data_IF_879481379156
#
_entry.id   IF_879481379156
#
_cell.length_a   1.000
_cell.length_b   1.000
_cell.length_c   1.000
_cell.angle_alpha   90.00
_cell.angle_beta   90.00
_cell.angle_gamma   90.00
#
_symmetry.space_group_name_H-M   'P 1'
#
loop_
_entity.id
_entity.type
_entity.pdbx_description
1 polymer ?
#
# COMPACT_ATOMS: atom_id res chain seq x y z
N UNK A 1 -22.57 -8.73 -25.68
CA UNK A 1 -21.79 -9.08 -25.88
C UNK A 1 -20.69 -9.23 -24.27
N UNK A 2 -20.28 -10.43 -24.45
CA UNK A 2 -19.36 -10.66 -23.53
C UNK A 2 -18.18 -9.40 -23.10
N UNK A 3 -18.24 -8.29 -22.03
CA UNK A 3 -17.27 -7.33 -22.15
C UNK A 3 -15.86 -8.08 -22.30
N UNK A 4 -15.21 -7.76 -23.07
CA UNK A 4 -13.90 -7.67 -23.05
C UNK A 4 -13.54 -7.74 -22.28
N UNK A 5 -12.39 -8.39 -20.75
CA UNK A 5 -12.31 -7.81 -19.82
C UNK A 5 -11.68 -7.40 -19.88
N UNK A 6 -11.52 -6.09 -19.81
CA UNK A 6 -10.51 -4.75 -19.39
C UNK A 6 -9.03 -5.46 -18.75
N UNK A 7 -7.72 -5.41 -19.07
CA UNK A 7 -6.82 -5.45 -18.79
C UNK A 7 -6.50 -5.48 -17.74
N UNK A 8 -6.37 -6.23 -16.67
CA UNK A 8 -5.74 -5.90 -15.49
C UNK A 8 -4.88 -5.13 -15.32
N UNK A 9 -4.90 -4.28 -14.46
CA UNK A 9 -3.95 -3.56 -14.17
C UNK A 9 -2.88 -3.79 -12.98
N UNK A 10 -1.62 -3.38 -12.84
CA UNK A 10 -1.27 -3.55 -11.74
C UNK A 10 -0.49 -2.15 -11.04
N UNK A 11 -1.42 -1.55 -9.92
CA UNK A 11 -1.07 -0.48 -9.41
C UNK A 11 0.70 -0.40 -8.48
N UNK A 12 0.95 0.62 -8.29
CA UNK A 12 2.22 1.02 -7.72
C UNK A 12 1.99 2.18 -6.56
N UNK A 13 2.25 2.15 -5.50
CA UNK A 13 1.77 3.32 -4.67
C UNK A 13 3.78 3.00 -4.26
N UNK A 14 3.76 4.69 -4.81
CA UNK A 14 5.53 5.05 -4.32
C UNK A 14 5.84 6.04 -3.27
N UNK A 15 6.39 5.62 -2.65
CA UNK A 15 6.88 6.33 -0.88
C UNK A 15 7.90 7.69 -1.04
N UNK A 16 8.22 7.79 0.16
CA UNK A 16 9.86 8.77 0.16
C UNK A 16 10.37 8.15 -0.99
N UNK A 17 11.38 9.07 -1.86
CA UNK A 17 12.28 8.96 -2.93
C UNK A 17 11.61 8.07 -4.39
N UNK A 18 11.07 7.15 -4.34
CA UNK A 18 9.69 6.42 -4.84
C UNK A 18 8.94 7.31 -6.33
N UNK A 19 9.37 8.20 -6.95
CA UNK A 19 8.23 9.14 -7.41
C UNK A 19 8.52 9.08 -8.74
N UNK A 20 9.33 8.15 -9.53
CA UNK A 20 9.06 7.72 -10.95
C UNK A 20 9.32 6.14 -11.07
N UNK A 21 8.78 5.10 -11.88
CA UNK A 21 9.17 4.28 -12.38
C UNK A 21 9.76 3.86 -13.58
N UNK A 22 11.16 3.74 -13.65
CA UNK A 22 11.87 3.88 -14.72
C UNK A 22 11.29 2.67 -15.74
N UNK A 23 11.70 2.39 -17.01
CA UNK A 23 11.20 1.90 -17.96
C UNK A 23 9.75 1.63 -18.24
N UNK A 24 8.53 2.24 -17.76
CA UNK A 24 7.47 2.51 -18.00
C UNK A 24 7.68 3.10 -19.76
N UNK A 25 6.89 2.63 -20.66
CA UNK A 25 6.42 2.52 -21.97
C UNK A 25 5.22 3.23 -22.25
N UNK A 26 4.79 3.78 -22.74
CA UNK A 26 3.19 4.19 -23.21
C UNK A 26 2.62 4.93 -21.90
N UNK A 27 3.26 6.08 -21.85
CA UNK A 27 3.36 6.91 -20.25
C UNK A 27 2.02 7.88 -21.03
N UNK A 28 0.93 7.94 -20.29
CA UNK A 28 -0.14 8.49 -19.86
C UNK A 28 -0.35 9.53 -18.33
N UNK A 29 -0.28 10.25 -18.31
CA UNK A 29 -0.57 11.26 -17.10
C UNK A 29 -2.21 11.30 -16.87
N UNK A 30 -3.02 10.84 -15.77
CA UNK A 30 -4.47 11.47 -15.61
C UNK A 30 -4.69 12.18 -14.66
N UNK A 31 -5.88 12.34 -14.65
CA UNK A 31 -6.24 13.26 -13.20
C UNK A 31 -7.50 12.40 -12.58
N UNK A 32 -7.85 12.02 -11.71
CA UNK A 32 -9.26 10.93 -11.26
C UNK A 32 -10.10 11.83 -10.35
N UNK A 33 -11.33 11.86 -10.89
CA UNK A 33 -11.92 12.57 -9.63
C UNK A 33 -12.86 11.70 -9.16
N UNK A 34 -12.80 11.06 -7.33
CA UNK A 34 -13.68 10.13 -6.73
C UNK A 34 -14.77 11.10 -6.21
N UNK A 35 -15.37 10.29 -5.25
CA UNK A 35 -16.23 10.49 -4.23
C UNK A 35 -15.79 11.49 -2.78
N UNK A 36 -14.81 10.63 -2.96
CA UNK A 36 -14.15 11.65 -1.94
C UNK A 36 -12.57 12.09 -2.00
N UNK A 37 -12.68 13.21 -2.92
CA UNK A 37 -12.17 14.10 -3.48
C UNK A 37 -11.00 13.66 -4.06
N UNK A 38 -10.00 14.45 -3.89
CA UNK A 38 -8.33 14.67 -5.00
C UNK A 38 -7.91 12.90 -4.48
N UNK A 39 -7.41 12.34 -5.12
CA UNK A 39 -5.61 11.70 -5.58
C UNK A 39 -4.98 12.63 -4.68
N UNK A 40 -3.78 11.83 -4.06
CA UNK A 40 -2.64 12.54 -3.69
C UNK A 40 -1.72 13.44 -5.03
N UNK A 41 -2.42 12.66 -6.15
CA UNK A 41 -1.28 13.48 -7.33
C UNK A 41 -2.09 12.57 -8.58
N UNK A 42 -2.09 13.61 -9.84
CA UNK A 42 -1.93 12.67 -10.94
C UNK A 42 -1.55 10.83 -11.01
N UNK A 43 -2.50 10.18 -11.75
CA UNK A 43 -2.41 8.94 -11.88
C UNK A 43 -1.04 9.07 -13.23
N UNK A 44 -0.28 8.14 -12.94
CA UNK A 44 0.88 7.77 -14.07
C UNK A 44 0.32 6.27 -15.02
N UNK A 45 -0.50 6.25 -15.69
CA UNK A 45 -0.41 4.99 -16.56
C UNK A 45 0.47 4.64 -17.67
N UNK A 46 1.30 3.42 -17.79
CA UNK A 46 2.20 3.03 -18.74
C UNK A 46 2.39 1.52 -18.81
N UNK A 47 2.98 1.03 -19.04
CA UNK A 47 3.58 -0.30 -19.76
C UNK A 47 4.55 -0.85 -18.94
N UNK A 48 4.93 -1.67 -18.09
CA UNK A 48 6.18 -2.78 -17.63
C UNK A 48 6.51 -3.43 -18.23
N UNK A 49 7.01 -4.30 -18.91
CA UNK A 49 7.70 -5.46 -19.73
C UNK A 49 6.18 -5.92 -20.36
N UNK A 50 5.36 -5.32 -21.09
CA UNK A 50 4.13 -5.66 -21.56
C UNK A 50 2.83 -5.81 -20.63
N UNK A 51 2.77 -5.53 -19.11
CA UNK A 51 2.23 -5.45 -18.21
C UNK A 51 1.60 -4.04 -18.03
N UNK A 52 0.35 -3.55 -17.74
CA UNK A 52 -0.20 -2.42 -17.28
C UNK A 52 -0.18 -1.89 -15.99
N UNK A 53 0.62 -0.92 -15.87
CA UNK A 53 0.79 -0.46 -14.65
C UNK A 53 -0.18 0.81 -14.48
N UNK A 54 -0.42 1.17 -13.00
CA UNK A 54 -0.36 2.72 -12.81
C UNK A 54 0.30 3.15 -11.51
N UNK A 55 0.91 4.13 -11.63
CA UNK A 55 1.97 4.62 -10.82
C UNK A 55 0.88 5.48 -9.77
N UNK A 56 0.99 6.16 -8.82
CA UNK A 56 0.65 6.94 -8.17
C UNK A 56 1.77 6.91 -7.17
N UNK A 57 2.53 8.66 -7.05
CA UNK A 57 3.30 9.20 -5.71
C UNK A 57 2.31 9.37 -4.68
N UNK A 58 2.42 8.27 -3.08
CA UNK A 58 1.70 8.59 -2.18
C UNK A 58 1.68 10.34 -1.15
N UNK A 59 2.66 10.79 -1.56
CA UNK A 59 3.07 12.29 -0.85
C UNK A 59 2.93 13.03 -2.08
N UNK A 60 2.03 13.01 -3.38
CA UNK A 60 2.48 13.58 -4.31
C UNK A 60 3.73 14.12 -4.96
N UNK A 61 3.79 14.65 -5.88
CA UNK A 61 5.01 15.24 -6.52
C UNK A 61 5.73 16.16 -5.70
N UNK A 62 7.23 16.12 -5.26
CA UNK A 62 7.73 17.22 -4.32
C UNK A 62 7.53 16.74 -2.67
N UNK A 63 6.85 15.60 -2.68
CA UNK A 63 6.94 14.94 -1.27
C UNK A 63 5.72 16.09 -0.11
N UNK A 64 4.80 16.76 -0.44
CA UNK A 64 3.90 18.29 0.01
C UNK A 64 3.00 17.63 0.70
N UNK A 65 2.66 16.15 0.76
CA UNK A 65 1.59 15.58 1.87
C UNK A 65 1.97 14.81 2.92
N UNK A 66 1.70 15.58 4.43
CA UNK A 66 2.00 14.26 5.55
C UNK A 66 1.53 13.39 5.74
N UNK A 67 1.92 12.56 6.16
CA UNK A 67 1.30 11.23 6.13
C UNK A 67 -0.48 10.92 6.47
N UNK A 68 -0.65 11.82 8.00
CA UNK A 68 -1.89 12.31 7.87
C UNK A 68 -2.71 12.74 7.12
N UNK A 69 -2.45 13.87 5.88
CA UNK A 69 -3.13 14.21 4.97
C UNK A 69 -3.20 13.39 3.92
N UNK A 70 -2.68 12.41 3.49
CA UNK A 70 -2.83 11.86 2.31
C UNK A 70 -4.59 11.49 2.88
N UNK A 71 -5.08 11.39 1.30
CA UNK A 71 -6.36 11.12 1.08
C UNK A 71 -6.53 9.53 0.33
N UNK A 72 -6.18 8.67 1.88
CA UNK A 72 -6.31 7.34 1.18
C UNK A 72 -7.14 6.45 0.18
N UNK A 73 -8.35 7.35 0.90
CA UNK A 73 -9.71 6.41 -0.01
C UNK A 73 -9.92 7.35 -1.14
N UNK A 74 -9.40 8.23 -1.50
CA UNK A 74 -9.38 8.60 -3.26
C UNK A 74 -8.25 7.93 -3.93
N UNK A 75 -7.00 7.97 -3.13
CA UNK A 75 -5.71 7.51 -3.92
C UNK A 75 -6.52 5.69 -4.05
N UNK A 76 -6.99 4.85 -3.62
CA UNK A 76 -7.17 3.39 -3.10
C UNK A 76 -8.48 3.56 -4.68
N UNK A 77 -9.79 4.20 -4.42
CA UNK A 77 -10.64 4.65 -5.47
C UNK A 77 -10.53 5.18 -6.30
N UNK A 78 -9.80 5.58 -6.51
CA UNK A 78 -8.70 5.82 -7.93
C UNK A 78 -8.04 4.65 -8.87
N UNK A 79 -7.14 4.24 -8.20
CA UNK A 79 -6.60 2.59 -8.65
C UNK A 79 -7.53 1.67 -8.98
N UNK A 80 -8.64 1.47 -7.85
CA UNK A 80 -9.73 0.65 -8.20
C UNK A 80 -10.57 0.86 -9.60
N UNK A 81 -11.02 2.21 -10.01
CA UNK A 81 -11.45 3.05 -11.29
C UNK A 81 -11.13 2.73 -12.06
N UNK A 82 -9.54 2.36 -12.23
CA UNK A 82 -8.48 2.13 -13.37
C UNK A 82 -8.30 0.45 -13.34
N UNK A 83 -9.32 -0.01 -12.89
CA UNK A 83 -8.82 -2.02 -12.95
C UNK A 83 -7.83 -2.18 -12.32
N UNK A 84 -7.33 -2.03 -11.28
CA UNK A 84 -6.26 -2.04 -10.86
C UNK A 84 -6.53 -3.40 -9.52
N UNK A 85 -6.07 -4.15 -9.56
CA UNK A 85 -6.29 -5.71 -9.09
C UNK A 85 -5.28 -6.28 -8.21
N UNK A 86 -3.91 -5.58 -8.34
CA UNK A 86 -2.98 -5.99 -7.54
C UNK A 86 -1.82 -4.38 -7.47
N UNK A 87 -1.74 -4.34 -6.39
CA UNK A 87 -1.20 -3.07 -5.56
C UNK A 87 0.16 -3.87 -4.72
N UNK A 88 1.60 -2.87 -5.14
CA UNK A 88 2.03 -2.42 -4.39
C UNK A 88 2.57 -1.27 -4.00
N UNK A 89 2.90 -1.23 -2.63
CA UNK A 89 3.13 -0.60 -1.74
C UNK A 89 4.98 -0.20 -1.65
N UNK A 90 5.34 0.65 -2.37
CA UNK A 90 6.92 1.09 -1.57
C UNK A 90 6.87 2.00 -0.27
N UNK A 91 7.82 1.42 0.83
CA UNK A 91 7.70 2.27 1.70
C UNK A 91 9.34 2.50 2.66
N UNK A 92 8.93 3.36 3.01
CA UNK A 92 10.66 3.66 4.04
C UNK A 92 9.57 3.42 5.13
N UNK A 93 10.67 2.77 6.26
CA UNK A 93 10.65 2.23 7.60
C UNK A 93 12.05 2.32 8.48
N UNK A 94 11.12 3.01 9.88
CA UNK A 94 12.42 2.47 10.63
C UNK A 94 12.14 1.07 11.07
N UNK A 95 13.36 0.43 11.45
CA UNK A 95 13.72 -0.69 12.27
C UNK A 95 13.45 -0.86 13.65
N UNK A 96 12.46 -2.31 13.93
CA UNK A 96 12.61 -2.31 15.62
C UNK A 96 13.45 -3.10 15.77
N UNK A 97 14.47 -3.53 14.98
CA UNK A 97 14.88 -5.33 15.37
C UNK A 97 16.49 -5.10 14.52
N UNK A 98 17.60 -5.35 15.59
CA UNK A 98 18.57 -5.47 15.67
C UNK A 98 18.84 -6.05 14.00
N UNK A 99 18.53 -7.29 13.56
CA UNK A 99 18.55 -8.20 12.36
C UNK A 99 18.13 -7.39 10.84
N UNK A 100 17.46 -6.07 11.37
CA UNK A 100 16.67 -5.73 10.05
C UNK A 100 17.22 -4.29 10.40
N UNK A 101 18.82 -4.44 9.50
CA UNK A 101 19.81 -2.84 9.23
C UNK A 101 18.76 -2.22 8.23
N UNK A 102 19.68 -0.83 8.21
CA UNK A 102 19.42 0.27 7.19
C UNK A 102 19.44 -0.85 5.78
N UNK A 103 18.89 -0.33 5.00
CA UNK A 103 18.93 -0.67 3.37
C UNK A 103 18.27 -2.57 3.51
N UNK A 104 18.31 -2.62 4.29
CA UNK A 104 17.56 -4.32 4.47
C UNK A 104 16.12 -4.34 4.23
N UNK A 105 15.54 -5.07 3.08
CA UNK A 105 14.03 -4.68 2.88
C UNK A 105 13.25 -5.55 3.20
N UNK A 106 11.83 -5.55 3.79
CA UNK A 106 11.09 -6.39 4.43
C UNK A 106 9.82 -6.61 3.80
N UNK A 107 9.24 -7.34 3.65
CA UNK A 107 7.98 -8.18 3.15
C UNK A 107 6.69 -8.46 4.85
N UNK A 108 6.28 -7.48 5.50
CA UNK A 108 5.65 -7.66 6.59
C UNK A 108 4.43 -8.35 5.75
N UNK A 109 4.14 -9.18 7.19
CA UNK A 109 3.11 -10.14 6.78
C UNK A 109 1.15 -10.03 7.62
N UNK A 110 2.11 -9.10 8.44
CA UNK A 110 1.34 -8.66 9.63
C UNK A 110 1.02 -6.99 10.09
N UNK A 111 0.10 -6.35 10.48
CA UNK A 111 -0.18 -4.77 10.19
C UNK A 111 -0.55 -4.47 11.88
N UNK A 112 0.04 -3.57 12.85
CA UNK A 112 -0.80 -3.06 14.27
C UNK A 112 -0.49 -1.56 13.66
N UNK A 113 -2.08 -0.93 13.41
CA UNK A 113 -3.03 0.46 13.49
C UNK A 113 -2.36 1.25 14.85
N UNK A 114 -1.53 2.15 15.24
CA UNK A 114 -1.87 3.11 15.79
C UNK A 114 -1.73 4.79 15.61
N UNK A 115 -2.87 4.90 14.22
CA UNK A 115 -3.10 5.88 13.93
C UNK A 115 -4.69 6.60 14.64
N UNK A 116 -4.91 7.82 14.33
CA UNK A 116 -5.63 8.31 15.83
C UNK A 116 -7.12 8.70 14.91
N UNK A 117 -6.70 9.71 13.74
CA UNK A 117 -7.24 10.69 12.67
C UNK A 117 -7.93 10.53 11.77
N UNK A 118 -7.37 8.86 10.88
CA UNK A 118 -7.44 9.01 9.58
C UNK A 118 -9.08 8.19 9.13
N UNK A 119 -9.74 8.42 8.31
CA UNK A 119 -10.87 7.53 7.80
C UNK A 119 -10.33 6.40 6.94
N UNK A 120 -10.96 5.13 7.95
CA UNK A 120 -10.18 3.67 7.22
C UNK A 120 -10.86 2.85 6.77
N UNK A 121 -12.23 3.40 6.02
CA UNK A 121 -13.75 2.54 5.54
C UNK A 121 -13.86 3.51 4.47
N UNK A 122 -14.44 3.04 3.62
CA UNK A 122 -15.28 3.56 2.54
C UNK A 122 -16.97 2.97 3.02
N UNK A 123 -16.92 2.73 4.01
CA UNK A 123 -18.69 2.35 4.24
C UNK A 123 -18.87 3.15 5.72
N UNK A 124 -19.95 3.24 5.47
CA UNK A 124 -20.37 4.38 7.04
C UNK A 124 -21.85 4.47 5.90
N UNK A 125 -22.15 5.59 7.20
CA UNK A 125 -23.84 6.36 6.54
C UNK A 125 -25.05 5.65 5.80
N UNK A 126 -25.32 4.82 6.60
CA UNK A 126 -26.06 3.65 5.83
C UNK A 126 -25.79 2.21 5.37
N UNK A 127 -24.72 2.31 5.24
CA UNK A 127 -23.65 0.88 4.53
C UNK A 127 -22.89 0.07 5.91
N UNK A 128 -22.97 -0.96 6.73
CA UNK A 128 -22.33 -1.33 7.55
C UNK A 128 -21.51 -2.63 6.84
N UNK A 129 -20.25 -2.65 6.60
CA UNK A 129 -19.25 -3.66 6.05
C UNK A 129 -18.49 -3.87 6.93
N UNK A 130 -17.92 -5.35 7.52
CA UNK A 130 -16.72 -5.72 8.24
C UNK A 130 -16.11 -6.50 7.64
N UNK A 131 -15.32 -6.30 6.76
CA UNK A 131 -13.79 -7.19 5.89
C UNK A 131 -13.25 -7.56 7.17
N UNK A 132 -12.57 -9.31 6.96
CA UNK A 132 -11.10 -9.74 7.76
C UNK A 132 -10.05 -8.93 7.47
N UNK A 133 -9.70 -8.49 8.07
CA UNK A 133 -8.14 -8.39 8.12
C UNK A 133 -6.81 -9.02 9.10
N UNK A 134 -6.95 -10.40 9.49
CA UNK A 134 -6.26 -11.21 9.90
C UNK A 134 -5.16 -11.45 9.41
N UNK A 135 -5.14 -11.35 7.86
CA UNK A 135 -4.18 -11.01 6.80
C UNK A 135 -4.80 -9.70 6.09
N UNK A 136 -3.76 -9.19 6.42
CA UNK A 136 -3.71 -7.65 5.63
C UNK A 136 -3.25 -7.59 4.60
N UNK A 137 -2.26 -8.55 4.20
CA UNK A 137 -1.46 -8.67 2.98
C UNK A 137 -1.60 -9.19 2.12
N UNK A 138 -1.68 -9.14 1.10
CA UNK A 138 -1.83 -10.42 0.32
C UNK A 138 -0.68 -11.56 -0.14
N UNK A 139 -1.04 -12.73 0.84
CA UNK A 139 0.31 -13.82 0.57
C UNK A 139 0.74 -13.77 -0.78
N UNK A 140 -0.05 -14.00 -2.03
CA UNK A 140 0.34 -14.26 -3.48
C UNK A 140 1.19 -13.02 -3.93
N UNK A 141 1.18 -11.85 -3.25
CA UNK A 141 1.72 -10.96 -3.82
C UNK A 141 2.72 -10.61 -2.81
N UNK A 142 2.93 -10.99 -1.83
CA UNK A 142 4.14 -10.88 -0.65
C UNK A 142 5.37 -11.58 -0.86
N UNK A 143 4.46 -12.80 -1.43
CA UNK A 143 5.88 -13.97 -2.39
C UNK A 143 6.32 -13.65 -3.36
N UNK A 144 5.59 -13.08 -4.61
CA UNK A 144 6.31 -12.31 -5.23
C UNK A 144 7.22 -11.36 -5.35
N UNK A 145 7.09 -10.70 -4.36
CA UNK A 145 7.59 -9.52 -3.83
C UNK A 145 9.16 -9.92 -3.23
N UNK A 146 8.96 -11.21 -2.35
CA UNK A 146 9.95 -11.72 -1.44
C UNK A 146 11.09 -12.03 -2.49
N UNK A 147 10.47 -13.06 -3.38
CA UNK A 147 11.31 -13.69 -3.99
C UNK A 147 11.73 -12.73 -5.14
N UNK A 148 11.31 -11.47 -5.56
CA UNK A 148 11.85 -10.53 -6.52
C UNK A 148 13.14 -9.74 -5.65
N UNK A 149 12.92 -10.03 -4.39
CA UNK A 149 13.99 -9.10 -3.49
C UNK A 149 15.23 -10.02 -3.79
N UNK A 150 14.92 -11.17 -3.14
CA UNK A 150 15.78 -12.06 -3.87
C UNK A 150 16.65 -12.39 -5.01
N UNK A 151 15.89 -12.15 -6.14
CA UNK A 151 16.37 -12.16 -7.08
C UNK A 151 17.63 -10.96 -7.43
N UNK A 152 17.29 -9.74 -7.00
CA UNK A 152 18.19 -8.96 -7.57
C UNK A 152 19.25 -9.06 -6.41
N UNK A 153 19.33 -9.83 -5.08
CA UNK A 153 20.46 -9.94 -4.96
C UNK A 153 20.49 -9.01 -3.52
N UNK A 154 19.34 -8.37 -3.12
CA UNK A 154 19.17 -7.81 -2.22
C UNK A 154 18.93 -8.52 -0.55
N UNK A 155 19.07 -7.84 0.16
CA UNK A 155 18.99 -8.78 1.65
C UNK A 155 17.37 -8.51 2.04
N UNK A 156 16.48 -9.48 2.23
CA UNK A 156 15.10 -9.30 3.14
C UNK A 156 15.01 -9.92 3.60
N UNK A 157 13.90 -9.88 4.42
CA UNK A 157 13.33 -10.42 5.71
C UNK A 157 11.88 -10.59 5.04
N UNK A 158 11.38 -12.02 5.56
CA UNK A 158 9.78 -12.61 5.31
C UNK A 158 9.29 -12.38 6.36
N UNK A 159 8.16 -11.79 6.00
CA UNK A 159 6.91 -11.60 7.27
C UNK A 159 7.96 -10.40 8.47
N UNK A 160 7.00 -10.44 9.09
CA UNK A 160 7.48 -9.34 10.15
C UNK A 160 6.26 -8.47 10.68
N UNK A 161 5.81 -7.91 11.25
CA UNK A 161 4.72 -6.91 12.27
C UNK A 161 5.64 -5.64 11.72
N UNK A 162 4.46 -4.54 10.72
CA UNK A 162 4.47 -3.69 10.48
C UNK A 162 3.31 -2.47 11.39
N UNK A 163 4.33 -1.48 12.37
CA UNK A 163 3.15 -0.58 13.06
C UNK A 163 2.93 0.52 12.43
N UNK A 164 1.84 0.89 12.23
CA UNK A 164 1.43 1.84 12.15
C UNK A 164 1.45 2.90 12.80
N UNK A 165 1.79 4.16 12.73
CA UNK A 165 1.99 5.32 13.21
C UNK A 165 1.58 6.60 12.99
N UNK A 166 0.87 7.73 13.41
CA UNK A 166 0.03 8.72 13.14
C UNK A 166 1.08 9.42 12.52
N UNK A 167 2.24 9.82 13.15
CA UNK A 167 3.47 10.97 12.20
C UNK A 167 2.89 12.56 12.61
N UNK A 168 3.22 13.21 12.35
CA UNK A 168 4.05 13.48 11.45
C UNK A 168 6.25 13.36 12.58
N UNK A 169 5.78 13.51 13.66
CA UNK A 169 6.80 13.21 14.22
C UNK A 169 7.46 12.00 14.82
N UNK A 170 8.38 11.65 14.24
CA UNK A 170 9.33 10.09 15.06
C UNK A 170 8.70 9.81 16.05
N UNK A 171 9.00 8.61 16.52
CA UNK A 171 8.89 8.21 17.61
C UNK A 171 9.66 8.59 18.84
N UNK A 172 9.15 8.99 20.30
CA UNK A 172 10.19 9.39 21.30
C UNK A 172 10.57 7.70 21.20
N UNK A 173 11.81 7.80 22.15
CA UNK A 173 12.35 6.36 22.51
C UNK A 173 11.93 5.45 23.33
N UNK A 174 11.08 6.31 23.89
CA UNK A 174 10.08 5.22 25.10
C UNK A 174 8.82 4.85 24.05
N UNK A 175 8.19 5.04 22.75
CA UNK A 175 7.53 4.60 22.34
C UNK A 175 8.03 3.50 21.41
N UNK A 176 9.53 3.48 21.34
CA UNK A 176 9.82 2.57 20.22
C UNK A 176 10.41 1.27 21.33
N UNK A 177 10.68 1.88 22.12
CA UNK A 177 11.24 0.84 23.34
C UNK A 177 9.84 0.06 23.59
N UNK A 178 8.29 0.50 23.26
CA UNK A 178 7.20 -0.24 23.89
C UNK A 178 6.67 -1.34 22.42
N UNK A 179 6.79 -0.77 21.05
CA UNK A 179 6.60 -1.42 20.35
C UNK A 179 7.53 -2.30 19.80
N UNK A 180 9.15 -2.35 20.13
CA UNK A 180 10.10 -3.25 20.58
C UNK A 180 9.67 -4.56 21.86
N UNK A 181 9.00 -4.27 22.41
CA UNK A 181 8.46 -4.82 23.64
C UNK A 181 7.96 -6.02 23.43
N UNK A 182 6.74 -5.06 22.79
CA UNK A 182 5.52 -5.83 21.55
C UNK A 182 5.76 -6.91 20.67
N UNK A 183 6.75 -6.21 20.40
CA UNK A 183 7.94 -7.51 19.22
C UNK A 183 7.79 -7.33 17.76
N UNK A 184 7.71 -5.92 17.65
CA UNK A 184 7.18 -5.41 16.15
C UNK A 184 8.24 -5.35 15.50
N UNK A 185 8.27 -5.58 14.02
CA UNK A 185 9.68 -5.23 13.32
C UNK A 185 10.08 -4.19 12.83
N UNK A 186 8.79 -3.85 12.06
CA UNK A 186 9.25 -2.02 11.23
C UNK A 186 8.47 -1.23 11.94
N UNK A 187 8.61 0.22 12.17
CA UNK A 187 7.66 0.94 12.01
C UNK A 187 7.69 2.17 10.77
N UNK A 188 6.23 2.33 10.39
CA UNK A 188 6.18 3.49 9.51
C UNK A 188 5.01 4.31 9.85
N UNK A 189 4.19 5.21 8.40
CA UNK A 189 3.37 5.97 8.78
C UNK A 189 2.24 5.59 7.83
N UNK A 190 2.57 4.91 6.93
CA UNK A 190 1.43 4.66 5.72
C UNK A 190 0.53 3.76 5.37
N UNK A 191 1.10 2.27 6.12
CA UNK A 191 0.79 1.00 5.34
C UNK A 191 -1.61 1.02 5.83
N UNK A 192 -1.58 1.36 6.96
CA UNK A 192 -2.49 1.32 7.55
C UNK A 192 -3.94 1.17 7.01
N UNK A 193 -4.42 2.21 6.70
CA UNK A 193 -5.44 2.96 5.85
C UNK A 193 -5.57 2.18 4.71
N UNK A 194 -4.20 1.95 3.65
CA UNK A 194 -3.93 1.52 2.51
C UNK A 194 -4.54 -0.26 2.53
N UNK A 195 -3.60 -0.86 3.44
CA UNK A 195 -4.12 -2.21 3.23
C UNK A 195 -5.97 -2.22 3.72
N UNK A 196 -6.18 -1.74 4.67
CA UNK A 196 -8.06 -1.52 5.04
C UNK A 196 -8.62 -1.29 3.72
N UNK A 197 -8.48 -0.15 3.30
CA UNK A 197 -9.24 0.40 2.13
C UNK A 197 -9.16 -0.07 0.78
N UNK A 198 -7.80 -1.17 0.56
CA UNK A 198 -7.30 -1.95 -0.43
C UNK A 198 -8.22 -3.44 -0.61
N UNK A 199 -8.63 -3.81 1.06
CA UNK A 199 -9.00 -4.90 1.34
C UNK A 199 -10.78 -4.93 0.95
N UNK A 200 -11.28 -3.80 1.17
CA UNK A 200 -12.36 -2.94 1.28
C UNK A 200 -12.62 -2.97 -0.15
N UNK A 201 -11.77 -2.45 -1.11
CA UNK A 201 -12.30 -2.40 -2.62
C UNK A 201 -11.31 -3.53 -3.37
N UNK A 202 -11.31 -4.88 -2.87
CA UNK A 202 -10.83 -5.92 -2.96
C UNK A 202 -9.54 -5.83 -3.89
N UNK A 203 -8.61 -5.54 -3.47
CA UNK A 203 -7.77 -4.77 -4.56
C UNK A 203 -6.42 -5.89 -3.44
N UNK A 204 -5.59 -6.96 -4.67
CA UNK A 204 -4.35 -7.48 -3.27
C UNK A 204 -3.29 -6.60 -3.49
N UNK A 205 -3.22 -6.57 -1.84
CA UNK A 205 -1.99 -5.22 -1.45
C UNK A 205 -1.08 -5.81 -0.95
N UNK A 206 -0.04 -5.12 -0.83
CA UNK A 206 1.09 -5.55 -0.03
C UNK A 206 2.04 -4.46 -0.10
N UNK A 207 3.09 -4.45 0.73
CA UNK A 207 4.07 -3.86 1.24
C UNK A 207 5.55 -4.60 0.96
N UNK A 208 6.73 -3.68 0.15
CA UNK A 208 7.90 -3.52 -0.16
C UNK A 208 8.60 -2.33 0.75
N UNK A 209 8.74 -2.45 2.29
CA UNK A 209 9.64 -1.90 2.93
C UNK A 209 10.73 -1.79 2.96
N UNK A 210 11.19 -0.47 3.24
CA UNK A 210 12.78 -0.09 2.86
C UNK A 210 13.08 0.62 4.29
N UNK A 211 14.05 -0.34 4.97
CA UNK A 211 14.52 -0.01 6.42
C UNK A 211 15.50 1.40 6.06
N UNK A 212 15.51 2.53 6.61
CA UNK A 212 16.18 3.55 6.25
C UNK A 212 16.95 3.69 8.00
N UNK A 213 16.28 3.26 8.79
CA UNK A 213 17.15 3.60 9.80
C UNK A 213 16.81 2.48 11.05
N UNK A 214 17.36 2.81 12.17
CA UNK A 214 16.35 1.94 13.66
C UNK A 214 15.75 2.58 14.63
N UNK A 215 14.95 3.68 13.75
CA UNK A 215 14.18 4.66 14.68
C UNK A 215 14.65 5.44 15.69
N UNK A 216 13.93 5.60 16.80
CA UNK A 216 15.05 6.54 18.04
C UNK A 216 16.15 5.05 19.14
N UNK A 217 16.11 3.62 18.89
CA UNK A 217 15.92 2.66 19.99
C UNK A 217 17.69 2.46 19.82
N UNK A 218 18.06 2.33 18.86
CA UNK A 218 19.36 1.73 18.71
C UNK A 218 20.81 2.96 19.24
N UNK A 219 21.43 2.40 20.17
CA UNK A 219 22.37 2.83 21.23
C UNK A 219 23.83 3.24 20.83
N UNK A 220 24.03 2.93 19.55
CA UNK A 220 25.24 3.10 18.42
C UNK A 220 24.71 3.69 17.17
N UNK A 221 23.14 4.37 16.98
CA UNK A 221 23.10 4.45 15.63
C UNK A 221 22.27 6.14 15.93
N UNK A 222 22.96 6.86 14.97
CA UNK A 222 22.16 8.22 15.48
C UNK A 222 20.49 7.78 15.58
N UNK A 223 20.01 8.88 15.91
CA UNK A 223 18.41 8.52 16.06
C UNK A 223 17.90 9.35 14.14
N UNK A 224 16.53 9.00 13.98
CA UNK A 224 16.31 8.98 12.55
C UNK A 224 15.59 10.64 12.83
N UNK A 225 16.60 10.84 11.37
CA UNK A 225 16.43 12.39 10.82
C UNK A 225 15.92 12.47 9.40
N UNK A 226 15.35 13.15 8.99
CA UNK A 226 14.74 12.96 7.74
C UNK A 226 15.92 12.88 6.91
N UNK A 227 17.37 14.09 6.77
CA UNK A 227 18.68 13.81 6.01
C UNK A 227 18.72 12.45 5.87
N UNK A 228 18.89 11.48 6.26
CA UNK A 228 19.61 10.11 6.74
C UNK A 228 18.18 8.73 6.23
N UNK A 229 16.56 9.34 6.20
CA UNK A 229 16.20 8.32 5.21
C UNK A 229 16.01 8.84 3.95
N UNK A 230 16.43 10.15 3.40
CA UNK A 230 16.39 10.75 2.07
C UNK A 230 17.78 9.80 1.54
N UNK A 231 18.94 9.89 2.41
CA UNK A 231 19.94 9.06 1.63
C UNK A 231 20.02 7.49 1.97
N UNK A 232 19.38 7.17 2.24
CA UNK A 232 19.14 5.37 2.68
C UNK A 232 18.19 4.73 1.67
N UNK A 233 17.11 6.16 1.19
CA UNK A 233 16.19 6.14 0.23
C UNK A 233 17.09 6.01 -1.02
N UNK A 234 17.60 6.64 -0.78
CA UNK A 234 18.53 7.38 -2.75
C UNK A 234 19.61 6.24 -3.32
N UNK A 235 20.03 5.51 -1.78
CA UNK A 235 20.65 4.52 -2.00
C UNK A 235 20.33 3.48 -2.46
N UNK A 236 18.75 2.72 -2.22
CA UNK A 236 17.86 1.57 -2.65
C UNK A 236 16.86 2.16 -3.18
N UNK A 237 16.82 3.35 -3.95
CA UNK A 237 15.83 3.91 -4.70
C UNK A 237 15.95 2.54 -6.51
N UNK A 238 16.78 2.78 -6.56
CA UNK A 238 17.71 1.50 -7.74
C UNK A 238 17.29 -0.04 -7.89
N UNK A 239 17.42 -0.01 -6.69
CA UNK A 239 17.31 -1.57 -5.98
C UNK A 239 15.64 -1.92 -6.02
N UNK A 240 14.69 -0.75 -5.38
CA UNK A 240 13.72 -0.82 -5.39
C UNK A 240 12.58 -1.15 -6.70
N UNK A 241 13.16 -0.13 -7.28
CA UNK A 241 12.95 -0.59 -8.59
C UNK A 241 13.00 -1.78 -9.52
N UNK A 242 14.23 -2.01 -9.46
CA UNK A 242 14.74 -3.42 -9.92
C UNK A 242 13.69 -4.50 -9.25
N UNK A 243 13.37 -4.25 -8.32
CA UNK A 243 12.58 -5.72 -7.39
C UNK A 243 10.88 -5.29 -7.79
N UNK A 244 10.47 -4.23 -7.86
CA UNK A 244 9.32 -3.65 -8.33
C UNK A 244 8.71 -4.35 -9.97
N UNK A 245 10.18 -4.20 -10.69
CA UNK A 245 9.96 -4.78 -12.24
C UNK A 245 9.59 -5.83 -11.87
N UNK A 246 10.66 -6.77 -11.29
CA UNK A 246 10.76 -8.09 -10.98
C UNK A 246 9.52 -8.91 -10.71
N UNK A 247 8.82 -7.82 -9.72
CA UNK A 247 7.84 -8.51 -8.69
C UNK A 247 6.35 -8.65 -9.77
N UNK A 248 6.71 -7.03 -10.66
CA UNK A 248 4.97 -7.08 -11.53
C UNK A 248 5.59 -8.58 -12.49
N UNK A 249 6.82 -8.38 -12.95
CA UNK A 249 6.50 -9.57 -13.80
C UNK A 249 5.98 -11.29 -13.42
N UNK A 250 6.51 -11.14 -12.12
CA UNK A 250 5.80 -12.48 -11.43
C UNK A 250 4.09 -12.76 -11.23
N UNK A 251 3.95 -11.88 -10.82
CA UNK A 251 2.38 -11.40 -10.89
C UNK A 251 1.45 -12.62 -11.62
N UNK A 252 0.79 -13.60 -11.03
CA UNK A 252 -0.06 -14.70 -11.93
C UNK A 252 -1.22 -13.54 -13.03
N UNK A 253 -0.85 -13.98 -14.30
CA UNK A 253 -2.19 -13.50 -14.97
C UNK A 253 -3.60 -14.53 -14.64
N UNK A 254 -4.65 -13.94 -15.20
CA UNK A 254 -5.56 -14.31 -15.01
C UNK A 254 -6.69 -14.67 -13.92
N UNK A 255 -7.59 -15.07 -13.18
CA UNK A 255 -8.09 -15.17 -12.27
C UNK A 255 -7.21 -15.17 -10.64
N UNK A 256 -7.63 -14.13 -9.82
CA UNK A 256 -6.88 -14.36 -8.71
C UNK A 256 -7.78 -15.37 -7.57
N UNK A 257 -7.10 -16.24 -6.99
CA UNK A 257 -7.55 -17.29 -6.11
C UNK A 257 -7.22 -16.90 -4.81
N UNK A 258 -6.71 -15.86 -4.42
CA UNK A 258 -6.55 -15.43 -3.42
C UNK A 258 -8.01 -14.79 -2.44
N UNK A 259 -8.42 -14.81 -0.72
CA UNK A 259 -9.37 -14.17 -0.24
C UNK A 259 -9.84 -12.70 -0.48
N UNK A 260 -8.77 -12.08 -1.26
CA UNK A 260 -8.79 -10.58 -1.50
C UNK A 260 -10.02 -9.64 -2.70
N UNK A 261 -9.83 -11.13 -3.40
CA UNK A 261 -10.69 -10.62 -5.33
C UNK A 261 -12.32 -10.99 -4.35
N UNK A 262 -12.32 -11.38 -3.29
CA UNK A 262 -13.95 -11.72 -2.81
C UNK A 262 -14.23 -11.00 -1.16
N UNK A 263 -13.42 -10.18 -0.79
CA UNK A 263 -13.22 -10.03 0.55
C UNK A 263 -14.66 -8.95 0.88
N UNK A 264 -15.45 -8.46 -0.11
CA UNK A 264 -16.65 -7.80 0.46
C UNK A 264 -17.61 -8.76 0.39
N UNK A 265 -17.91 -9.81 -0.78
CA UNK A 265 -18.82 -10.88 -1.03
C UNK A 265 -19.57 -11.43 0.55
N UNK A 266 -19.32 -11.40 1.93
CA UNK A 266 -19.78 -11.63 3.01
C UNK A 266 -19.59 -10.72 4.12
N UNK A 267 -18.61 -9.75 3.75
CA UNK A 267 -18.59 -8.55 4.43
C UNK A 267 -19.80 -7.58 4.83
N UNK A 268 -20.66 -7.17 3.88
CA UNK A 268 -21.45 -6.45 3.59
C UNK A 268 -23.02 -6.82 4.70
N UNK A 269 -22.84 -6.08 5.84
CA UNK A 269 -24.09 -6.61 6.94
C UNK A 269 -25.49 -5.82 6.47
N UNK A 270 -25.61 -4.63 5.82
CA UNK A 270 -26.77 -4.03 5.74
C UNK A 270 -27.16 -5.06 4.75
N UNK A 271 -28.86 -5.21 4.52
CA UNK A 271 -29.40 -5.69 3.64
C UNK A 271 -30.04 -4.51 2.56
N UNK A 272 -29.88 -5.12 1.09
CA UNK A 272 -29.62 -4.41 0.31
C UNK A 272 -30.94 -3.25 0.31
N UNK A 273 -32.25 -3.67 0.68
CA UNK A 273 -32.77 -3.02 0.55
C UNK A 273 -33.08 -1.59 1.02
N UNK A 274 -32.32 -1.82 2.61
CA UNK A 274 -31.63 -0.48 3.12
C UNK A 274 -30.73 0.25 2.76
N UNK A 275 -29.92 -0.31 2.07
CA UNK A 275 -29.00 0.89 1.43
C UNK A 275 -29.49 1.77 1.44
N UNK A 276 -29.12 3.68 1.56
CA UNK A 276 -29.31 4.47 0.76
C UNK A 276 -28.71 4.81 -0.64
N UNK A 277 -29.89 5.05 -1.32
CA UNK A 277 -29.69 4.93 -2.80
C UNK A 277 -28.50 5.89 -3.56
N UNK A 278 -28.26 7.31 -2.51
CA UNK A 278 -27.22 8.38 -2.67
C UNK A 278 -25.66 7.37 -2.43
N UNK A 279 -25.90 6.65 -1.13
CA UNK A 279 -24.61 5.86 -1.23
C UNK A 279 -23.73 5.10 -2.05
N UNK A 280 -25.16 4.25 -2.16
CA UNK A 280 -24.96 3.51 -3.62
C UNK A 280 -24.63 3.44 -4.82
N UNK A 281 -25.09 4.56 -5.15
CA UNK A 281 -24.75 5.40 -6.47
C UNK A 281 -22.79 5.87 -6.29
N UNK A 282 -22.98 6.82 -5.15
CA UNK A 282 -21.41 7.17 -4.86
C UNK A 282 -20.28 5.74 -4.88
N UNK A 283 -21.07 4.55 -4.31
CA UNK A 283 -20.31 3.57 -4.17
C UNK A 283 -19.88 2.23 -5.27
N UNK A 284 -20.91 2.78 -6.23
CA UNK A 284 -21.21 1.89 -6.66
C UNK A 284 -20.15 0.64 -8.12
N UNK A 285 -18.98 1.15 -7.88
CA UNK A 285 -17.84 0.53 -7.86
C UNK A 285 -17.32 -0.69 -6.90
N UNK A 286 -17.85 -0.63 -5.85
CA UNK A 286 -17.60 -1.39 -4.47
C UNK A 286 -18.56 -2.58 -4.85
N UNK A 287 -19.51 -1.86 -4.65
CA UNK A 287 -21.17 -2.73 -4.25
C UNK A 287 -21.80 -3.39 -5.70
N UNK A 288 -21.84 -3.21 -6.71
CA UNK A 288 -22.50 -3.65 -7.80
C UNK A 288 -22.46 -5.01 -8.44
N UNK A 289 -21.27 -5.44 -7.87
CA UNK A 289 -20.91 -6.63 -7.79
C UNK A 289 -21.54 -7.74 -7.08
N UNK A 290 -22.16 -6.75 -5.90
CA UNK A 290 -22.98 -7.96 -4.87
C UNK A 290 -24.60 -7.36 -4.75
N UNK A 291 -25.00 -6.69 -5.31
CA UNK A 291 -26.34 -6.03 -5.17
C UNK A 291 -27.18 -6.04 -6.28
N UNK A 292 -26.21 -6.48 -7.68
CA UNK A 292 -27.64 -6.92 -8.99
C UNK A 292 -28.59 -7.64 -8.36
#
# INVERSE_FOLDING_TARGET
MPHERTKMRIGIIGGSGFYQMEGLTDIEEITVETPFGKPSDALILGNLDGKPVVFLPRHGVGHRILPSEINVRANIYALKSLDVEWLIAVSAVGSLKQEIEPRHFVVPDQLYDHTKHRESTFFGDGIAAHISLAHPFCSILSDALYAATTDVGATAHNGGTYICMEGPAFSTQAESNVYRTLGFDIIGMTAAQEAKLAREAEICYAVLACSTDYDCWHPEHDHVTTEMILDNVRANVEASKKIVRSAVAKIPEGERNCACSTALQYALATQPDKIPAAKRHELKLLLDKYLT
#
